data_IF_764359417770
#
_entry.id   IF_764359417770
#
_cell.length_a   1.000
_cell.length_b   1.000
_cell.length_c   1.000
_cell.angle_alpha   90.00
_cell.angle_beta   90.00
_cell.angle_gamma   90.00
#
_symmetry.space_group_name_H-M   'P 1'
#
loop_
_entity.id
_entity.type
_entity.pdbx_description
1 polymer ?
#
# COMPACT_ATOMS: atom_id res chain seq x y z
N UNK A 1 15.90 21.18 1.21
CA UNK A 1 15.13 21.78 1.10
C UNK A 1 13.70 21.67 0.32
N UNK A 2 12.92 22.23 0.04
CA UNK A 2 11.88 22.49 -0.65
C UNK A 2 12.39 22.39 -2.70
N UNK A 3 13.57 23.10 -2.70
CA UNK A 3 13.87 23.10 -4.16
C UNK A 3 14.58 22.02 -3.94
N UNK A 4 15.49 21.29 -3.17
CA UNK A 4 15.89 19.60 -3.47
C UNK A 4 14.71 18.32 -3.58
N UNK A 5 13.70 18.67 -3.15
CA UNK A 5 12.79 17.47 -2.72
C UNK A 5 11.84 18.11 -4.23
N UNK A 6 11.82 18.82 -4.63
CA UNK A 6 11.31 19.37 -6.43
C UNK A 6 12.17 18.93 -7.49
N UNK A 7 13.17 19.52 -6.74
CA UNK A 7 14.54 18.41 -8.21
C UNK A 7 14.99 16.97 -8.19
N UNK A 8 14.51 16.50 -7.34
CA UNK A 8 14.26 15.03 -6.73
C UNK A 8 13.65 14.37 -7.69
N UNK A 9 12.08 14.99 -7.39
CA UNK A 9 10.82 15.06 -8.17
C UNK A 9 10.59 14.75 -9.33
N UNK A 10 11.08 16.07 -10.33
CA UNK A 10 11.33 16.38 -11.29
C UNK A 10 12.27 15.50 -12.03
N UNK A 11 13.34 15.31 -11.82
CA UNK A 11 14.18 14.16 -12.13
C UNK A 11 14.15 12.64 -12.52
N UNK A 12 12.98 12.19 -11.24
CA UNK A 12 12.11 10.87 -10.92
C UNK A 12 10.95 10.83 -12.32
N UNK A 13 10.26 11.92 -12.60
CA UNK A 13 9.29 12.00 -13.45
C UNK A 13 9.54 12.64 -14.98
N UNK A 14 10.45 13.28 -14.97
CA UNK A 14 11.30 13.39 -16.63
C UNK A 14 11.30 12.01 -17.52
N UNK A 15 11.29 11.00 -17.27
CA UNK A 15 11.68 9.84 -17.65
C UNK A 15 10.46 9.63 -18.21
N UNK A 16 9.45 9.25 -17.17
CA UNK A 16 8.23 8.99 -17.65
C UNK A 16 7.37 10.48 -18.93
N UNK A 17 7.96 11.32 -18.91
CA UNK A 17 7.29 12.41 -19.51
C UNK A 17 8.01 12.18 -20.95
N UNK A 18 9.50 11.89 -21.05
CA UNK A 18 9.93 11.39 -21.96
C UNK A 18 9.11 10.26 -22.77
N UNK A 19 8.73 9.50 -21.84
CA UNK A 19 8.45 8.27 -22.64
C UNK A 19 6.92 8.33 -22.43
N UNK A 20 6.24 8.78 -21.85
CA UNK A 20 4.56 9.53 -22.21
C UNK A 20 4.10 8.96 -23.00
N UNK A 21 3.55 8.70 -24.05
CA UNK A 21 3.19 8.16 -25.27
C UNK A 21 3.44 6.66 -25.51
N UNK A 22 4.51 6.18 -25.04
CA UNK A 22 4.76 4.87 -24.60
C UNK A 22 4.28 3.97 -23.64
N UNK A 23 4.09 4.78 -22.37
CA UNK A 23 3.36 3.65 -21.45
C UNK A 23 1.91 4.30 -21.71
N UNK A 24 1.71 5.41 -22.54
CA UNK A 24 -0.13 5.67 -22.86
C UNK A 24 -0.42 4.25 -23.84
N UNK A 25 0.53 3.92 -24.68
CA UNK A 25 -0.08 2.76 -25.60
C UNK A 25 0.23 1.20 -24.90
N UNK A 26 1.36 1.19 -23.89
CA UNK A 26 1.40 -0.02 -22.90
C UNK A 26 0.36 -0.36 -21.83
N UNK A 27 -0.27 0.79 -21.40
CA UNK A 27 -1.84 0.58 -21.09
C UNK A 27 -2.84 0.51 -21.37
N UNK A 28 -2.65 0.97 -22.57
CA UNK A 28 -4.05 1.27 -23.75
C UNK A 28 -4.14 -0.43 -23.83
N UNK A 29 -2.83 -1.00 -24.56
CA UNK A 29 -2.87 -2.55 -25.00
C UNK A 29 -3.32 -2.89 -23.53
N UNK A 30 -2.86 -3.39 -22.61
CA UNK A 30 -3.47 -3.62 -21.13
C UNK A 30 -4.80 -3.72 -20.86
N UNK A 31 -5.47 -2.55 -21.28
CA UNK A 31 -6.92 -2.46 -21.31
C UNK A 31 -7.54 -3.25 -22.37
N UNK A 32 -7.00 -3.27 -23.61
CA UNK A 32 -8.09 -3.91 -24.72
C UNK A 32 -7.55 -5.08 -24.44
N UNK A 33 -6.15 -5.81 -23.60
CA UNK A 33 -6.52 -7.41 -23.41
C UNK A 33 -7.49 -7.77 -22.62
N UNK A 34 -7.47 -6.76 -21.20
CA UNK A 34 -8.76 -7.11 -20.11
C UNK A 34 -9.73 -7.25 -20.90
N UNK A 35 -10.33 -6.18 -22.09
CA UNK A 35 -11.39 -5.89 -22.56
C UNK A 35 -11.95 -7.23 -23.60
N UNK A 36 -10.90 -7.94 -23.84
CA UNK A 36 -10.80 -9.22 -25.02
C UNK A 36 -11.20 -10.47 -24.15
N UNK A 37 -10.65 -10.83 -22.64
CA UNK A 37 -10.70 -11.70 -21.89
C UNK A 37 -12.08 -11.23 -21.18
N UNK A 38 -12.66 -10.27 -20.83
CA UNK A 38 -14.06 -9.89 -20.26
C UNK A 38 -14.92 -10.59 -21.21
N UNK A 39 -15.23 -10.06 -22.64
CA UNK A 39 -15.80 -10.20 -24.14
C UNK A 39 -15.91 -11.52 -24.39
N UNK A 40 -14.50 -12.22 -23.86
CA UNK A 40 -14.38 -13.41 -24.60
C UNK A 40 -15.20 -14.88 -23.55
N UNK A 41 -15.26 -14.68 -22.09
CA UNK A 41 -15.52 -15.06 -21.19
C UNK A 41 -17.38 -14.79 -20.41
N UNK A 42 -17.71 -13.66 -21.48
CA UNK A 42 -19.06 -12.87 -21.19
C UNK A 42 -18.93 -12.44 -19.95
N UNK A 43 -18.44 -12.21 -19.04
CA UNK A 43 -18.52 -10.85 -17.92
C UNK A 43 -19.44 -9.93 -18.46
N UNK A 44 -19.85 -9.05 -17.31
CA UNK A 44 -20.65 -7.44 -17.84
C UNK A 44 -19.66 -6.81 -17.82
N UNK A 45 -18.69 -6.66 -17.00
CA UNK A 45 -18.07 -5.39 -17.23
C UNK A 45 -16.54 -6.18 -17.01
N UNK A 46 -15.39 -5.15 -16.89
CA UNK A 46 -13.77 -5.73 -16.51
C UNK A 46 -13.22 -5.97 -15.33
N UNK A 47 -14.32 -5.37 -14.68
CA UNK A 47 -14.50 -4.66 -13.13
C UNK A 47 -14.90 -6.28 -12.58
N UNK A 48 -16.28 -6.74 -13.17
CA UNK A 48 -16.33 -7.74 -12.50
C UNK A 48 -15.46 -9.31 -13.00
N UNK A 49 -15.19 -9.52 -14.03
CA UNK A 49 -14.13 -10.22 -14.40
C UNK A 49 -12.94 -10.08 -13.22
N UNK A 50 -12.43 -9.30 -12.90
CA UNK A 50 -11.43 -9.08 -11.95
C UNK A 50 -11.47 -9.88 -10.12
N UNK A 51 -12.73 -9.22 -10.20
CA UNK A 51 -13.47 -9.68 -8.93
C UNK A 51 -13.94 -11.11 -8.88
N UNK A 52 -14.11 -11.32 -9.80
CA UNK A 52 -14.96 -12.89 -10.26
C UNK A 52 -14.39 -13.81 -8.89
N UNK A 53 -12.87 -13.98 -9.59
CA UNK A 53 -12.11 -14.99 -8.85
C UNK A 53 -11.91 -14.59 -7.41
N UNK A 54 -12.23 -13.55 -6.28
CA UNK A 54 -12.26 -13.48 -5.39
C UNK A 54 -13.93 -13.14 -4.81
N UNK A 55 -14.84 -14.06 -5.49
CA UNK A 55 -15.86 -13.76 -5.32
C UNK A 55 -16.42 -12.38 -4.88
N UNK A 56 -16.58 -11.40 -5.28
CA UNK A 56 -16.23 -9.72 -4.49
C UNK A 56 -17.65 -9.93 -4.84
N UNK A 57 -18.69 -9.21 -5.28
CA UNK A 57 -19.86 -7.97 -5.71
C UNK A 57 -19.47 -7.03 -6.12
N UNK A 58 -19.38 -6.55 -7.24
CA UNK A 58 -18.89 -5.21 -7.81
C UNK A 58 -19.21 -3.58 -6.82
N UNK A 59 -20.50 -3.96 -6.37
CA UNK A 59 -20.54 -3.05 -5.34
C UNK A 59 -20.28 -2.86 -4.11
N UNK A 60 -19.39 -3.85 -3.83
CA UNK A 60 -18.58 -3.97 -2.56
C UNK A 60 -17.21 -2.91 -3.28
N UNK A 61 -16.79 -3.04 -4.27
CA UNK A 61 -15.98 -1.83 -4.53
C UNK A 61 -16.48 -0.59 -5.01
N UNK A 62 -17.74 -0.15 -5.73
CA UNK A 62 -18.47 0.88 -5.89
C UNK A 62 -18.76 1.20 -4.38
N UNK A 63 -19.34 0.96 -3.41
CA UNK A 63 -19.49 1.33 -2.13
C UNK A 63 -18.21 1.84 -1.81
N UNK A 64 -16.93 1.30 -1.57
CA UNK A 64 -15.26 1.79 -1.59
C UNK A 64 -15.35 3.22 -2.03
N UNK A 65 -15.60 2.86 -3.59
CA UNK A 65 -14.72 4.27 -4.45
C UNK A 65 -15.77 5.33 -3.59
N UNK A 66 -17.42 4.97 -3.56
CA UNK A 66 -18.17 6.22 -3.19
C UNK A 66 -17.82 6.56 -1.49
N UNK A 67 -17.82 5.93 -0.80
CA UNK A 67 -17.53 6.63 0.41
C UNK A 67 -15.88 7.38 0.30
N UNK A 68 -14.93 6.57 0.30
CA UNK A 68 -13.66 7.03 0.19
C UNK A 68 -13.37 8.45 -0.77
N UNK A 69 -14.27 8.65 -1.75
CA UNK A 69 -14.21 9.86 -2.72
C UNK A 69 -15.18 10.66 -2.54
N UNK A 70 -16.06 10.47 -1.50
CA UNK A 70 -17.14 11.34 -1.53
C UNK A 70 -16.19 12.77 -0.54
N UNK A 71 -17.04 13.80 -0.16
CA UNK A 71 -16.69 14.96 0.70
C UNK A 71 -16.09 15.09 1.76
N UNK A 72 -17.81 13.56 2.45
CA UNK A 72 -17.35 13.02 4.15
C UNK A 72 -16.35 12.13 4.36
N UNK A 73 -16.07 11.29 2.82
CA UNK A 73 -15.26 10.44 3.56
C UNK A 73 -13.69 10.41 3.31
N UNK A 74 -13.41 12.12 2.03
CA UNK A 74 -12.18 12.56 1.82
C UNK A 74 -11.61 13.62 3.13
N UNK A 75 -12.61 14.33 3.68
CA UNK A 75 -12.46 15.44 4.64
C UNK A 75 -11.18 15.01 5.55
N UNK A 76 -10.93 13.37 6.09
CA UNK A 76 -10.10 13.95 7.31
C UNK A 76 -8.93 13.71 6.48
N UNK A 77 -8.74 13.30 5.13
CA UNK A 77 -7.46 13.14 4.47
C UNK A 77 -6.60 14.84 4.64
N UNK A 78 -7.78 15.41 3.40
CA UNK A 78 -7.75 16.55 3.36
C UNK A 78 -7.23 17.53 4.52
N UNK A 79 -8.18 17.11 5.86
CA UNK A 79 -7.51 18.05 6.92
C UNK A 79 -6.38 17.78 8.04
N UNK A 80 -5.53 16.59 7.62
CA UNK A 80 -4.34 15.62 7.89
C UNK A 80 -3.56 16.41 6.76
N UNK A 81 -3.37 16.50 5.49
CA UNK A 81 -2.46 17.29 4.08
C UNK A 81 -2.56 19.02 4.92
N UNK A 82 -3.95 19.54 5.36
CA UNK A 82 -3.32 20.84 5.76
C UNK A 82 -3.12 21.01 7.01
N UNK A 83 -3.23 19.62 8.39
CA UNK A 83 -2.36 20.10 9.37
C UNK A 83 -1.04 19.90 9.04
N UNK A 84 -0.31 19.36 8.71
CA UNK A 84 0.93 18.83 7.77
C UNK A 84 1.44 20.48 7.13
N UNK A 85 0.57 20.97 5.89
CA UNK A 85 1.14 22.01 5.72
C UNK A 85 1.60 23.36 6.96
N UNK A 86 0.85 23.48 7.75
CA UNK A 86 0.60 24.53 8.78
C UNK A 86 1.85 24.04 9.72
N UNK A 87 1.93 22.94 10.56
CA UNK A 87 3.17 22.60 11.03
C UNK A 87 4.54 22.69 10.76
N UNK A 88 4.29 22.12 9.20
CA UNK A 88 5.88 22.28 8.39
C UNK A 88 5.68 24.20 8.23
N UNK A 89 5.09 24.61 8.24
CA UNK A 89 5.31 25.94 7.51
C UNK A 89 5.35 26.17 6.00
N UNK A 90 4.61 25.23 5.63
CA UNK A 90 4.37 25.26 4.06
C UNK A 90 3.66 26.18 3.24
N UNK A 91 4.22 26.86 2.71
CA UNK A 91 2.82 27.72 1.75
C UNK A 91 1.82 27.08 1.35
N UNK A 92 2.01 25.55 0.23
CA UNK A 92 1.63 24.85 -0.15
C UNK A 92 1.93 23.69 0.20
N UNK A 93 1.22 22.06 0.33
CA UNK A 93 2.28 21.10 0.75
C UNK A 93 1.50 20.47 -0.67
N UNK A 94 2.75 20.05 -1.08
CA UNK A 94 3.14 19.46 -2.77
C UNK A 94 3.00 17.99 -2.38
N UNK A 95 2.57 17.15 -3.01
CA UNK A 95 3.03 15.91 -3.08
C UNK A 95 3.90 14.45 -3.01
N UNK A 96 5.01 16.01 -3.10
CA UNK A 96 6.49 15.04 -2.46
C UNK A 96 6.94 15.58 -1.32
N UNK A 97 5.68 16.12 -0.40
CA UNK A 97 6.13 17.08 0.87
C UNK A 97 5.19 15.79 2.02
N UNK A 98 5.07 14.68 1.60
CA UNK A 98 4.36 13.63 1.73
C UNK A 98 5.16 13.12 2.65
N UNK A 99 6.80 13.03 2.45
CA UNK A 99 7.47 12.12 3.01
C UNK A 99 8.46 13.05 4.03
N UNK A 100 7.59 14.18 4.46
CA UNK A 100 8.51 15.06 5.46
C UNK A 100 8.05 14.26 6.55
N UNK A 101 8.86 14.67 8.08
CA UNK A 101 8.32 13.76 9.03
C UNK A 101 8.11 14.31 10.19
N UNK A 102 7.23 14.93 10.75
CA UNK A 102 6.32 16.14 11.59
C UNK A 102 7.74 15.91 13.18
N UNK A 103 7.62 14.82 13.42
CA UNK A 103 8.92 14.92 14.56
C UNK A 103 10.21 13.67 13.77
N UNK A 104 11.59 14.12 14.64
CA UNK A 104 12.78 13.09 14.44
C UNK A 104 12.84 12.69 15.66
N UNK A 105 12.26 11.27 15.28
CA UNK A 105 12.52 10.07 16.57
C UNK A 105 14.32 9.34 15.49
N UNK A 106 15.18 9.50 16.65
CA UNK A 106 16.60 9.05 16.70
C UNK A 106 16.66 7.52 17.07
N UNK A 107 15.83 6.88 17.60
CA UNK A 107 15.36 5.80 18.41
C UNK A 107 16.15 4.25 16.71
N UNK A 108 16.65 4.14 17.39
CA UNK A 108 16.79 2.96 16.60
C UNK A 108 17.02 1.63 17.05
N UNK A 109 16.45 0.43 16.52
CA UNK A 109 15.63 -0.53 16.72
C UNK A 109 17.21 -2.21 16.49
N UNK A 110 17.76 -2.31 16.93
CA UNK A 110 18.24 -4.29 16.89
C UNK A 110 17.10 -5.22 16.29
N UNK A 111 17.61 -5.65 15.33
CA UNK A 111 15.95 -7.33 15.22
C UNK A 111 15.80 -8.06 16.29
N UNK A 112 16.50 -8.15 17.13
CA UNK A 112 16.16 -8.57 18.91
C UNK A 112 14.88 -7.70 19.36
N UNK A 113 15.22 -6.86 19.57
CA UNK A 113 14.56 -5.34 20.15
C UNK A 113 13.09 -5.44 19.76
N UNK A 114 13.24 -5.54 18.31
CA UNK A 114 11.68 -5.41 17.08
C UNK A 114 10.93 -6.53 17.80
N UNK A 115 11.56 -8.07 17.67
CA UNK A 115 10.94 -9.21 18.21
C UNK A 115 10.24 -9.07 19.59
N UNK A 116 11.22 -8.60 20.55
CA UNK A 116 10.38 -8.78 21.72
C UNK A 116 9.51 -7.94 22.06
N UNK A 117 9.42 -6.27 21.07
CA UNK A 117 8.70 -5.34 20.97
C UNK A 117 7.19 -6.10 20.70
N UNK A 118 7.62 -6.80 19.44
CA UNK A 118 6.39 -7.61 18.48
C UNK A 118 5.96 -8.92 19.80
N UNK A 119 6.40 -9.80 20.16
CA UNK A 119 6.44 -10.63 21.20
C UNK A 119 5.22 -9.87 22.39
N UNK A 120 5.83 -9.33 22.92
CA UNK A 120 5.27 -8.13 24.17
C UNK A 120 4.00 -7.84 24.04
N UNK A 121 3.97 -7.56 22.33
CA UNK A 121 2.51 -7.02 21.95
C UNK A 121 1.51 -7.66 21.64
N UNK A 122 1.51 -9.26 21.71
CA UNK A 122 1.35 -10.62 21.76
C UNK A 122 0.60 -11.10 23.07
N UNK A 123 1.01 -10.64 23.74
CA UNK A 123 1.24 -11.42 25.56
C UNK A 123 -0.21 -11.86 25.96
N UNK A 124 -0.98 -10.55 25.67
CA UNK A 124 -2.58 -11.05 26.13
C UNK A 124 -3.53 -12.26 25.27
N UNK A 125 -2.62 -12.67 23.85
CA UNK A 125 -3.36 -13.62 22.90
C UNK A 125 -3.12 -14.61 23.36
N UNK A 126 -3.99 -15.57 22.76
CA UNK A 126 -4.25 -16.94 22.82
C UNK A 126 -2.37 -17.55 23.08
N UNK A 127 -2.47 -18.67 23.72
CA UNK A 127 -1.24 -19.12 24.09
C UNK A 127 -0.79 -19.99 22.20
N UNK A 128 -1.63 -20.07 21.44
CA UNK A 128 -1.23 -20.91 20.63
C UNK A 128 -0.77 -20.13 19.30
N UNK A 129 -1.96 -18.54 19.36
CA UNK A 129 -1.51 -17.52 18.19
C UNK A 129 0.43 -16.81 19.15
N UNK A 130 0.94 -17.02 20.08
CA UNK A 130 1.72 -16.28 20.72
C UNK A 130 3.06 -17.44 20.63
N UNK A 131 2.14 -18.69 19.96
CA UNK A 131 3.66 -19.84 19.82
C UNK A 131 3.66 -19.72 18.20
N UNK A 132 2.69 -19.84 17.82
CA UNK A 132 3.46 -19.11 15.88
C UNK A 132 3.51 -17.89 15.30
N UNK A 133 3.46 -16.82 16.06
CA UNK A 133 4.36 -15.80 16.33
C UNK A 133 6.29 -16.02 16.46
N UNK A 134 6.49 -16.90 17.78
CA UNK A 134 7.71 -17.64 17.61
C UNK A 134 7.99 -17.97 16.91
N UNK A 135 6.54 -18.92 15.99
CA UNK A 135 7.26 -20.26 15.39
C UNK A 135 7.59 -19.45 14.10
N UNK A 136 7.20 -18.83 13.37
CA UNK A 136 7.27 -17.61 11.96
C UNK A 136 8.98 -16.91 12.55
N UNK A 137 9.29 -16.55 13.21
CA UNK A 137 10.68 -16.24 13.52
C UNK A 137 11.78 -16.57 14.09
N UNK A 138 11.11 -18.34 13.72
CA UNK A 138 12.91 -18.93 13.95
C UNK A 138 14.18 -18.45 13.91
N UNK A 139 15.33 -18.68 14.49
CA UNK A 139 16.37 -18.77 12.86
C UNK A 139 16.62 -19.73 12.23
N UNK A 140 16.83 -18.72 10.92
CA UNK A 140 16.36 -19.14 9.46
C UNK A 140 15.35 -19.33 8.58
N UNK A 141 14.35 -18.84 9.59
CA UNK A 141 13.06 -18.69 8.66
C UNK A 141 13.30 -17.13 8.05
N UNK A 142 14.09 -16.17 8.81
CA UNK A 142 13.46 -15.08 8.72
C UNK A 142 15.56 -14.59 7.55
N UNK A 143 15.43 -13.67 6.87
CA UNK A 143 16.91 -13.31 5.53
C UNK A 143 16.15 -11.20 5.65
N UNK A 144 17.28 -11.59 7.13
CA UNK A 144 16.52 -9.90 8.32
C UNK A 144 17.28 -8.59 7.49
N UNK A 145 18.65 -8.64 6.58
CA UNK A 145 19.52 -7.95 6.18
C UNK A 145 19.78 -7.04 5.32
N UNK A 146 19.70 -6.45 4.47
CA UNK A 146 19.91 -6.13 3.08
C UNK A 146 21.48 -6.24 3.05
N UNK A 147 21.92 -7.04 1.21
CA UNK A 147 22.70 -7.16 1.14
C UNK A 147 22.74 -7.04 -0.38
N UNK A 148 24.12 -7.23 -1.64
CA UNK A 148 24.33 -7.01 -2.57
C UNK A 148 23.65 -8.09 -3.40
N UNK A 149 22.94 -7.26 -4.24
CA UNK A 149 21.74 -8.38 -4.99
C UNK A 149 20.26 -9.14 -4.53
N UNK A 150 19.93 -8.53 -3.00
CA UNK A 150 19.09 -9.05 -2.31
C UNK A 150 17.80 -7.72 -3.07
N UNK A 151 16.55 -8.13 -2.96
CA UNK A 151 15.12 -7.35 -3.72
C UNK A 151 14.91 -6.66 -2.65
N UNK A 152 14.46 -5.45 -2.70
CA UNK A 152 14.43 -4.53 -2.06
C UNK A 152 12.89 -5.08 -1.63
N UNK A 153 12.67 -4.03 -0.31
CA UNK A 153 11.23 -4.60 0.14
C UNK A 153 10.90 -5.45 1.60
N UNK A 154 9.92 -6.12 1.66
CA UNK A 154 9.43 -7.31 2.23
C UNK A 154 8.40 -7.88 2.25
N UNK A 155 8.28 -9.31 2.19
CA UNK A 155 7.22 -9.95 1.97
C UNK A 155 7.97 -11.54 2.52
N UNK A 156 6.70 -11.64 2.93
CA UNK A 156 6.06 -13.60 3.56
C UNK A 156 5.86 -14.79 2.21
N UNK A 157 6.45 -15.46 2.51
CA UNK A 157 6.52 -16.53 1.34
C UNK A 157 6.04 -18.05 1.95
N UNK A 158 5.39 -18.80 1.79
CA UNK A 158 5.39 -19.93 2.07
C UNK A 158 4.57 -21.05 1.08
N UNK A 159 4.71 -22.36 1.05
CA UNK A 159 4.53 -23.48 0.20
C UNK A 159 3.86 -24.70 0.84
N UNK A 160 3.27 -25.34 -0.24
CA UNK A 160 2.69 -27.12 0.67
C UNK A 160 4.27 -27.45 1.11
N UNK A 161 4.04 -28.09 2.04
CA UNK A 161 5.10 -28.81 3.12
C UNK A 161 6.49 -27.81 3.44
N UNK A 162 5.89 -26.77 3.26
CA UNK A 162 7.16 -25.61 3.91
C UNK A 162 6.96 -25.01 4.70
N UNK A 163 7.58 -24.94 5.73
CA UNK A 163 6.91 -23.34 6.50
C UNK A 163 7.34 -21.90 5.69
N UNK A 164 6.78 -21.02 6.14
CA UNK A 164 6.97 -19.30 5.60
C UNK A 164 8.10 -19.12 5.52
N UNK A 165 8.94 -17.94 4.66
CA UNK A 165 9.86 -17.64 5.10
C UNK A 165 9.46 -16.31 4.58
N UNK A 166 10.38 -15.91 5.71
CA UNK A 166 10.31 -14.08 5.52
C UNK A 166 11.71 -13.27 4.50
N UNK A 167 11.36 -12.53 4.57
CA UNK A 167 12.66 -11.19 3.53
C UNK A 167 12.34 -10.20 4.14
N UNK A 168 12.89 -9.64 5.03
CA UNK A 168 13.12 -8.44 5.42
C UNK A 168 14.65 -7.41 4.48
N UNK A 169 14.34 -6.10 4.64
CA UNK A 169 16.01 -5.34 4.56
C UNK A 169 15.76 -4.10 5.76
N UNK A 170 15.79 -5.29 7.12
CA UNK A 170 16.30 -4.28 8.08
C UNK A 170 16.94 -3.56 8.09
N UNK A 171 17.14 -2.15 8.84
CA UNK A 171 17.64 -0.82 8.92
C UNK A 171 17.86 -0.49 10.55
N UNK A 172 17.04 -1.04 11.30
CA UNK A 172 16.76 -0.38 12.63
C UNK A 172 15.96 0.81 12.73
N UNK A 173 14.87 0.94 11.95
CA UNK A 173 13.85 2.03 11.67
C UNK A 173 13.03 1.52 12.72
N UNK A 174 12.00 2.61 13.28
CA UNK A 174 10.51 2.33 13.03
C UNK A 174 9.81 1.71 12.19
N UNK A 175 9.87 1.88 11.00
CA UNK A 175 8.83 1.34 10.09
C UNK A 175 9.30 -0.47 10.02
N UNK A 176 10.75 -0.42 10.32
CA UNK A 176 10.89 -1.85 10.27
C UNK A 176 10.13 -3.07 11.23
N UNK A 177 10.34 -2.44 12.28
CA UNK A 177 9.48 -2.82 13.30
C UNK A 177 8.13 -3.12 13.11
N UNK A 178 7.54 -2.60 12.72
CA UNK A 178 5.90 -2.63 12.11
C UNK A 178 6.07 -3.68 10.90
N UNK A 179 7.38 -3.24 9.49
CA UNK A 179 7.09 -4.22 8.82
C UNK A 179 7.55 -5.78 9.07
N UNK A 180 8.26 -6.08 10.12
CA UNK A 180 8.53 -7.19 11.10
C UNK A 180 7.16 -7.64 11.91
N UNK A 181 6.36 -6.83 11.93
CA UNK A 181 4.86 -8.01 12.92
C UNK A 181 4.01 -7.86 11.58
N UNK A 182 4.07 -7.26 10.39
CA UNK A 182 3.55 -7.65 8.91
C UNK A 182 3.78 -8.24 8.40
N UNK A 183 4.23 -8.78 8.22
CA UNK A 183 4.96 -10.30 7.17
C UNK A 183 5.11 -11.34 8.73
N UNK A 184 5.03 -11.08 9.48
CA UNK A 184 4.67 -12.61 10.28
C UNK A 184 3.35 -12.51 10.45
N UNK A 185 2.73 -11.17 9.83
CA UNK A 185 1.06 -11.56 10.19
C UNK A 185 0.82 -12.37 9.12
N UNK A 186 1.25 -12.29 7.76
CA UNK A 186 1.00 -13.37 6.86
C UNK A 186 1.27 -14.79 7.22
N UNK A 187 2.70 -14.64 7.41
CA UNK A 187 3.38 -16.23 8.00
C UNK A 187 2.34 -16.93 8.53
N UNK A 188 1.90 -16.27 9.82
CA UNK A 188 1.25 -16.74 11.20
C UNK A 188 -0.02 -17.47 10.19
N UNK A 189 -0.93 -16.35 9.25
CA UNK A 189 -2.07 -16.47 8.43
C UNK A 189 -1.37 -18.08 7.53
N UNK A 190 -0.38 -17.91 7.17
CA UNK A 190 -0.38 -18.94 6.14
C UNK A 190 -0.31 -20.43 6.84
N UNK A 191 0.59 -20.30 8.39
CA UNK A 191 0.44 -21.15 8.72
C UNK A 191 -0.82 -22.10 9.56
N UNK A 192 -1.67 -20.98 9.55
CA UNK A 192 -3.27 -21.69 10.22
C UNK A 192 -3.66 -21.56 8.91
N UNK A 193 -3.81 -21.32 7.72
CA UNK A 193 -4.63 -21.80 7.11
C UNK A 193 -3.94 -23.43 6.14
N UNK A 194 -2.66 -23.53 6.32
CA UNK A 194 -2.38 -24.93 6.14
C UNK A 194 -2.58 -25.86 7.09
N UNK A 195 -2.76 -25.35 8.54
CA UNK A 195 -3.04 -26.25 9.86
C UNK A 195 -4.63 -26.82 9.33
N UNK A 196 -5.97 -25.92 9.11
CA UNK A 196 -6.96 -26.05 8.73
C UNK A 196 -7.74 -26.23 7.75
N UNK A 197 -6.84 -25.96 6.77
CA UNK A 197 -7.75 -26.48 5.35
C UNK A 197 -6.70 -27.49 4.59
N UNK A 198 -6.96 -28.20 3.74
CA UNK A 198 -6.89 -29.02 2.34
C UNK A 198 -6.07 -28.51 1.99
N UNK A 199 -4.31 -29.44 1.22
CA UNK A 199 -3.65 -28.58 0.60
C UNK A 199 -4.24 -28.03 -0.42
N UNK A 200 -5.57 -28.56 -1.34
CA UNK A 200 -5.86 -27.87 -2.83
C UNK A 200 -6.76 -26.46 -1.92
N UNK A 201 -6.84 -26.00 -0.96
CA UNK A 201 -7.41 -25.22 -0.25
C UNK A 201 -6.93 -23.90 0.41
N UNK A 202 -5.44 -24.61 0.87
CA UNK A 202 -4.93 -23.65 1.69
C UNK A 202 -4.75 -22.06 1.09
N UNK A 203 -4.48 -21.99 0.36
CA UNK A 203 -3.99 -20.69 -0.38
C UNK A 203 -5.52 -19.56 -0.36
N UNK A 204 -5.33 -18.50 0.73
CA UNK A 204 -6.28 -17.81 0.48
C UNK A 204 -6.02 -16.71 -0.04
N UNK A 205 -7.44 -15.96 -0.86
CA UNK A 205 -7.44 -14.58 -1.98
C UNK A 205 -6.93 -13.45 -1.04
N UNK A 206 -6.30 -12.75 -2.36
CA UNK A 206 -5.63 -11.76 -1.69
C UNK A 206 -6.90 -10.59 -1.13
N UNK A 207 -7.81 -10.48 -0.63
CA UNK A 207 -8.88 -9.78 -0.61
C UNK A 207 -8.80 -10.26 1.31
N UNK A 208 -8.44 -10.64 2.13
CA UNK A 208 -8.19 -11.36 3.03
C UNK A 208 -7.24 -11.34 3.58
N UNK A 209 -5.66 -11.11 3.12
CA UNK A 209 -3.97 -11.49 3.02
C UNK A 209 -3.78 -10.51 3.97
N UNK A 210 -4.38 -9.26 3.57
CA UNK A 210 -3.74 -8.17 4.64
C UNK A 210 -4.60 -8.13 5.98
N UNK A 211 -5.61 -8.25 6.13
CA UNK A 211 -6.18 -8.73 7.51
C UNK A 211 -5.35 -9.06 8.59
N UNK A 212 -4.22 -10.06 8.65
CA UNK A 212 -3.50 -10.88 9.15
C UNK A 212 -2.82 -9.94 9.51
N UNK A 213 -1.67 -9.19 8.44
CA UNK A 213 -0.41 -8.39 8.27
C UNK A 213 -1.26 -7.19 8.96
N UNK A 214 -1.90 -6.33 8.51
CA UNK A 214 -2.23 -5.10 9.32
C UNK A 214 -3.17 -5.20 11.04
N UNK A 215 -4.01 -6.55 10.99
CA UNK A 215 -3.70 -6.41 12.61
C UNK A 215 -3.02 -6.70 13.48
N UNK A 216 -1.87 -7.42 12.98
CA UNK A 216 -0.43 -7.41 14.08
C UNK A 216 -0.02 -5.53 14.03
N UNK A 217 0.16 -4.74 12.62
CA UNK A 217 0.50 -3.67 13.42
C UNK A 217 -0.22 -3.02 14.06
N UNK A 218 -1.85 -3.03 13.88
CA UNK A 218 -2.57 -2.46 14.66
C UNK A 218 -2.27 -2.22 15.80
N UNK A 219 -1.95 -4.27 16.36
CA UNK A 219 -2.01 -4.46 17.98
C UNK A 219 -0.52 -3.88 18.43
N UNK A 220 0.73 -4.06 17.26
CA UNK A 220 1.76 -3.40 17.96
C UNK A 220 1.96 -1.86 18.58
N UNK A 221 1.14 -1.11 17.44
CA UNK A 221 0.70 0.54 17.62
C UNK A 221 -0.08 0.42 18.84
N UNK A 222 -1.18 0.37 19.50
CA UNK A 222 -1.38 0.25 20.40
C UNK A 222 -0.96 -0.49 21.91
N UNK A 223 0.15 -1.62 21.34
CA UNK A 223 0.75 -1.57 22.79
C UNK A 223 1.98 -0.47 22.53
N UNK A 224 2.08 -0.24 22.09
CA UNK A 224 3.42 0.89 22.04
C UNK A 224 2.64 2.16 22.52
N UNK A 225 1.92 2.53 22.03
CA UNK A 225 0.90 3.94 22.61
C UNK A 225 0.65 3.96 24.26
N UNK A 226 0.15 2.70 24.62
CA UNK A 226 -0.14 2.10 25.85
C UNK A 226 0.91 2.02 26.67
N UNK A 227 2.07 1.46 26.40
CA UNK A 227 3.28 1.36 27.23
C UNK A 227 4.00 2.12 28.14
N UNK A 228 3.07 3.76 27.61
CA UNK A 228 4.08 5.00 28.66
C UNK A 228 5.37 5.40 28.66
N UNK A 229 6.22 4.14 27.45
CA UNK A 229 7.78 4.73 27.46
C UNK A 229 8.50 5.77 26.54
N UNK A 230 7.41 5.69 25.72
CA UNK A 230 7.35 6.57 24.33
C UNK A 230 7.30 8.39 25.09
N UNK A 231 9.05 8.56 24.50
CA UNK A 231 8.97 10.29 24.46
C UNK A 231 8.13 10.79 23.52
N UNK A 232 7.38 12.14 23.56
CA UNK A 232 6.60 13.38 23.36
C UNK A 232 7.08 12.92 21.66
N UNK A 233 8.04 13.04 20.98
CA UNK A 233 8.57 13.19 19.56
C UNK A 233 8.17 11.80 19.29
N UNK A 234 8.90 10.59 19.61
CA UNK A 234 8.44 9.20 19.29
C UNK A 234 6.95 8.51 19.31
N UNK A 235 5.92 9.81 20.41
CA UNK A 235 4.77 9.13 20.29
C UNK A 235 4.07 10.13 18.82
N UNK A 236 4.72 11.56 18.59
CA UNK A 236 4.38 12.36 17.44
C UNK A 236 4.83 11.13 15.91
N UNK A 237 5.72 10.69 15.92
CA UNK A 237 6.05 9.61 14.78
C UNK A 237 5.46 8.75 14.56
N UNK A 238 5.04 8.46 15.84
CA UNK A 238 4.46 7.05 16.01
C UNK A 238 3.00 6.98 15.41
N UNK A 239 2.36 8.13 15.62
CA UNK A 239 0.81 8.45 15.27
C UNK A 239 0.97 9.06 13.63
N UNK A 240 2.07 9.66 13.24
CA UNK A 240 2.32 9.96 11.80
C UNK A 240 2.61 9.22 11.44
N UNK A 241 2.91 7.67 11.51
CA UNK A 241 3.27 6.45 10.86
C UNK A 241 1.85 6.00 10.45
N UNK A 242 1.14 5.85 11.51
CA UNK A 242 -0.42 5.24 11.41
C UNK A 242 -0.86 5.99 10.76
N UNK A 243 -1.29 7.51 10.67
CA UNK A 243 -1.77 8.22 9.89
C UNK A 243 -1.57 8.18 8.28
N UNK A 244 0.13 8.04 8.28
CA UNK A 244 0.26 7.88 7.16
C UNK A 244 0.25 6.76 6.27
N UNK A 245 0.15 5.36 7.03
CA UNK A 245 -0.33 4.16 6.30
C UNK A 245 -1.39 4.08 5.59
N UNK A 246 -2.74 4.62 6.87
CA UNK A 246 -4.44 4.65 6.54
C UNK A 246 -3.95 5.82 4.65
N UNK A 247 -3.35 6.93 5.12
CA UNK A 247 -3.29 7.75 3.72
C UNK A 247 -2.84 7.05 2.42
N UNK A 248 -1.71 5.97 2.62
CA UNK A 248 -1.33 5.25 2.11
C UNK A 248 -1.87 3.58 1.15
N UNK A 249 -2.84 2.83 2.05
CA UNK A 249 -3.13 1.95 1.89
C UNK A 249 -4.27 2.22 1.37
N UNK A 250 -5.25 2.81 2.51
CA UNK A 250 -6.80 2.54 1.91
C UNK A 250 -6.93 3.58 1.05
N UNK A 251 -6.63 5.41 1.21
CA UNK A 251 -7.24 6.55 0.41
C UNK A 251 -6.19 6.38 -1.09
N UNK A 252 -5.47 6.04 -0.75
CA UNK A 252 -4.36 5.94 -2.12
C UNK A 252 -4.48 4.89 -3.32
N UNK A 253 -4.64 3.72 -2.64
CA UNK A 253 -5.28 2.65 -3.44
C UNK A 253 -6.39 2.34 -4.01
N UNK A 254 -7.49 2.71 -3.27
CA UNK A 254 -8.53 3.26 -3.77
C UNK A 254 -8.58 4.25 -4.83
N UNK A 255 -7.72 5.14 -4.68
CA UNK A 255 -7.50 6.42 -5.40
C UNK A 255 -7.47 5.38 -6.95
N UNK A 256 -6.44 4.58 -6.75
CA UNK A 256 -5.54 3.96 -8.08
C UNK A 256 -6.46 3.02 -8.36
N UNK A 257 -7.71 2.07 -7.84
CA UNK A 257 -8.52 1.48 -8.15
C UNK A 257 -9.81 2.21 -9.09
N UNK A 258 -10.08 3.32 -8.13
CA UNK A 258 -10.78 4.45 -9.15
C UNK A 258 -10.73 4.70 -10.30
N UNK A 259 -9.19 5.09 -10.57
CA UNK A 259 -8.33 5.39 -11.91
C UNK A 259 -8.49 3.80 -12.82
N UNK A 260 -8.37 2.94 -12.25
CA UNK A 260 -8.47 1.74 -13.07
C UNK A 260 -9.74 1.82 -13.79
N UNK A 261 -10.86 1.73 -12.63
CA UNK A 261 -12.32 1.30 -12.95
C UNK A 261 -12.61 2.57 -14.36
N UNK A 262 -12.32 3.66 -14.02
CA UNK A 262 -12.47 4.95 -15.12
C UNK A 262 -12.06 4.97 -16.17
N UNK A 263 -10.52 4.34 -16.36
CA UNK A 263 -9.73 3.76 -17.47
C UNK A 263 -10.27 2.73 -18.20
N UNK A 264 -10.88 1.34 -17.69
CA UNK A 264 -11.13 0.34 -18.12
C UNK A 264 -12.80 0.64 -18.80
N UNK A 265 -13.69 1.92 -18.11
CA UNK A 265 -14.95 2.29 -18.28
C UNK A 265 -14.59 3.09 -19.97
N UNK A 266 -13.10 3.43 -20.30
CA UNK A 266 -13.04 4.22 -21.21
C UNK A 266 -12.93 2.87 -22.28
N UNK A 267 -12.00 2.04 -22.51
CA UNK A 267 -11.72 0.51 -22.98
C UNK A 267 -13.43 -0.01 -23.37
N UNK A 268 -14.05 -0.02 -22.59
CA UNK A 268 -15.25 -1.03 -22.78
C UNK A 268 -16.15 -0.22 -23.95
N UNK A 269 -16.22 1.60 -23.88
CA UNK A 269 -17.01 1.83 -24.65
C UNK A 269 -16.76 2.56 -26.04
N UNK A 270 -15.27 2.24 -26.20
CA UNK A 270 -13.93 2.60 -27.15
C UNK A 270 -14.13 3.73 -27.39
N UNK A 271 -14.11 4.52 -26.14
CA UNK A 271 -13.11 6.20 -26.07
C UNK A 271 -11.60 5.68 -26.58
N UNK A 272 -11.19 7.13 -26.95
CA UNK A 272 -9.66 6.79 -27.12
C UNK A 272 -8.96 7.58 -26.05
N UNK A 273 -7.91 6.03 -25.74
CA UNK A 273 -6.93 6.18 -24.07
C UNK A 273 -5.68 6.54 -25.08
N UNK A 274 -5.06 7.41 -24.40
CA UNK A 274 -3.97 8.20 -24.57
C UNK A 274 -3.63 8.60 -23.21
N UNK A 275 -2.18 9.29 -23.03
CA UNK A 275 -1.66 9.91 -22.08
C UNK A 275 -2.14 10.96 -20.92
N UNK A 276 -2.92 11.88 -22.45
CA UNK A 276 -3.56 12.75 -21.93
C UNK A 276 -5.16 13.02 -20.81
N UNK A 277 -5.84 11.82 -21.97
CA UNK A 277 -7.10 11.27 -21.44
C UNK A 277 -6.51 10.40 -19.39
N UNK A 278 -5.55 9.71 -19.43
CA UNK A 278 -4.94 9.20 -18.25
C UNK A 278 -4.86 10.32 -17.52
N UNK A 279 -3.74 10.72 -18.01
CA UNK A 279 -3.36 12.23 -17.13
C UNK A 279 -4.72 12.80 -16.42
N UNK A 280 -5.45 13.55 -17.18
CA UNK A 280 -6.42 13.91 -16.98
C UNK A 280 -7.56 13.47 -15.58
N UNK A 281 -7.78 11.93 -15.70
CA UNK A 281 -8.11 11.63 -15.37
C UNK A 281 -7.81 11.39 -13.90
N UNK A 282 -6.62 10.92 -13.60
CA UNK A 282 -5.11 11.12 -12.58
C UNK A 282 -5.15 12.38 -11.92
N UNK A 283 -5.43 13.69 -12.72
CA UNK A 283 -5.66 14.63 -11.76
C UNK A 283 -6.31 14.93 -10.74
N UNK A 284 -7.93 14.60 -11.64
CA UNK A 284 -9.35 15.21 -11.12
C UNK A 284 -9.21 14.35 -9.54
N UNK A 285 -9.01 13.14 -9.80
CA UNK A 285 -9.15 12.33 -9.18
C UNK A 285 -8.46 12.49 -7.58
N UNK A 286 -7.10 12.90 -7.84
CA UNK A 286 -6.29 13.40 -6.89
C UNK A 286 -6.41 14.87 -6.16
N UNK A 287 -7.22 15.94 -6.98
CA UNK A 287 -8.57 16.93 -6.20
C UNK A 287 -9.48 16.46 -5.76
N UNK A 288 -10.09 15.25 -5.91
CA UNK A 288 -11.01 14.88 -5.18
C UNK A 288 -10.99 14.21 -3.85
N UNK A 289 -9.72 13.07 -4.03
CA UNK A 289 -9.35 12.63 -2.91
C UNK A 289 -8.70 13.80 -1.86
N UNK A 290 -7.49 14.37 -2.29
CA UNK A 290 -6.40 14.84 -1.46
C UNK A 290 -6.92 16.35 -1.67
N UNK A 291 -7.90 16.98 -2.38
CA UNK A 291 -7.78 18.68 -2.18
C UNK A 291 -6.82 19.09 -2.72
N UNK A 292 -6.07 18.36 -3.82
CA UNK A 292 -4.26 19.00 -4.33
C UNK A 292 -4.47 19.23 -6.02
N UNK A 293 -4.05 20.40 -6.55
CA UNK A 293 -4.49 20.47 -7.64
C UNK A 293 -2.67 20.20 -7.84
N UNK A 294 -2.68 19.20 -8.97
CA UNK A 294 -1.61 18.23 -9.29
C UNK A 294 -1.03 18.24 -10.82
N UNK A 295 -2.14 19.82 -11.14
CA UNK A 295 -1.24 20.25 -12.91
C UNK A 295 -0.32 21.54 -12.19
N UNK A 296 -0.44 22.32 -11.05
CA UNK A 296 0.83 23.01 -10.64
C UNK A 296 1.67 22.03 -10.37
N UNK A 297 1.91 20.80 -10.36
CA UNK A 297 3.08 19.93 -9.68
C UNK A 297 3.34 19.68 -12.15
N UNK A 298 4.11 19.93 -12.50
CA UNK A 298 4.10 20.48 -13.58
C UNK A 298 4.24 18.46 -14.09
N UNK A 299 4.77 17.52 -13.55
CA UNK A 299 4.93 16.31 -14.09
C UNK A 299 4.37 15.21 -13.16
N UNK A 300 3.59 15.66 -12.08
CA UNK A 300 2.56 14.57 -11.34
C UNK A 300 1.66 14.11 -12.10
N UNK A 301 0.83 14.50 -13.01
CA UNK A 301 -0.43 13.97 -13.39
C UNK A 301 0.35 12.54 -14.19
N UNK A 302 1.55 12.40 -14.27
CA UNK A 302 2.01 11.65 -15.07
C UNK A 302 2.39 9.66 -13.80
N UNK A 303 1.32 10.08 -12.97
CA UNK A 303 2.11 9.38 -11.42
C UNK A 303 1.36 7.82 -12.62
N UNK A 304 0.07 7.77 -12.98
CA UNK A 304 0.22 6.49 -13.40
C UNK A 304 1.24 5.91 -14.24
N UNK A 305 1.76 6.40 -15.09
CA UNK A 305 2.74 5.51 -16.01
C UNK A 305 4.11 5.22 -14.49
N UNK A 306 3.88 5.38 -13.49
CA UNK A 306 5.09 5.09 -12.61
C UNK A 306 5.00 4.10 -11.93
N UNK A 307 3.27 3.51 -11.49
CA UNK A 307 2.61 2.30 -10.72
C UNK A 307 2.64 0.95 -11.50
N UNK A 308 3.94 0.33 -11.01
CA UNK A 308 4.26 -1.05 -12.03
C UNK A 308 2.40 -1.81 -11.96
N UNK A 309 2.15 -1.99 -10.79
CA UNK A 309 0.58 -2.73 -10.51
C UNK A 309 -0.51 -2.64 -11.81
N UNK A 310 -0.40 -1.09 -11.97
CA UNK A 310 -1.44 -0.89 -13.33
C UNK A 310 -1.31 -1.50 -14.37
N UNK A 311 0.53 -2.03 -14.95
CA UNK A 311 0.59 -2.33 -15.96
C UNK A 311 0.47 -4.43 -15.59
N UNK A 312 0.87 -4.73 -14.68
CA UNK A 312 0.99 -6.15 -14.48
C UNK A 312 0.15 -7.05 -13.89
N UNK A 313 -0.85 -6.16 -12.75
CA UNK A 313 -1.70 -6.95 -12.01
C UNK A 313 -2.87 -5.95 -11.59
N UNK A 314 -3.85 -5.60 -12.68
CA UNK A 314 -5.08 -4.79 -12.85
C UNK A 314 -5.93 -4.91 -11.45
N UNK A 315 -6.48 -4.49 -10.69
CA UNK A 315 -7.01 -4.20 -9.49
C UNK A 315 -6.57 -5.11 -8.77
N UNK A 316 -5.29 -4.99 -8.10
CA UNK A 316 -4.71 -5.77 -7.07
C UNK A 316 -5.35 -5.08 -5.98
#
# INVERSE_FOLDING_TARGET
KPEDRQAIFECLYSWYDEHKNTYGEIYNSVLQDQLAIQKSRGYESILEEHLFNNAIPTSVFHSLIDVASSEKGSAPLKKYYELRRKYLGLEKHRSYDRFLQLAKSNKKYTYEEAKDLFFASLKDFPEDFQNKAKEVLRPGYVDVYPSLGKRTGAYSNGGYDHHPFILLNFQGELDDVFTLAHESGHSMHTLYSEESQPTLKQDYTIFVAEIASTFNEHNLLDYLLASGTLSHEDRIALLQKAIDEICSTFYRQTLFGHYEYEASLLAEKGEPINYQVLSSIMTRLYKQYYGIDIEEEKLKPLVWAYIPLLFCTPFY
#
